data_IF_877676512808
#
_entry.id   IF_877676512808
#
_cell.length_a   1.000
_cell.length_b   1.000
_cell.length_c   1.000
_cell.angle_alpha   90.00
_cell.angle_beta   90.00
_cell.angle_gamma   90.00
#
_symmetry.space_group_name_H-M   'P 1'
#
loop_
_entity.id
_entity.type
_entity.pdbx_description
1 polymer ?
#
# COMPACT_ATOMS: atom_id res chain seq x y z
N UNK A 1 4.59 -8.26 4.73
CA UNK A 1 5.14 -7.86 3.60
C UNK A 1 4.55 -6.24 3.38
N UNK A 2 5.50 -5.40 4.02
CA UNK A 2 4.68 -4.00 3.68
C UNK A 2 5.22 -3.94 2.65
N UNK A 3 4.48 -3.35 1.71
CA UNK A 3 4.66 -2.19 0.31
C UNK A 3 5.47 -0.99 0.57
N UNK A 4 7.10 -1.60 0.63
CA UNK A 4 7.87 -0.37 0.54
C UNK A 4 7.96 0.32 -0.66
N UNK A 5 7.52 1.79 -1.06
CA UNK A 5 8.13 2.31 -1.89
C UNK A 5 9.30 2.26 -2.30
N UNK A 6 9.90 1.38 -3.17
CA UNK A 6 11.20 1.91 -3.87
C UNK A 6 11.17 3.34 -4.79
N UNK A 7 11.30 4.66 -3.97
CA UNK A 7 11.93 5.39 -4.96
C UNK A 7 12.75 5.03 -6.31
N UNK A 8 12.90 5.05 -7.38
CA UNK A 8 14.12 5.17 -8.28
C UNK A 8 14.41 6.63 -8.64
N UNK A 9 15.18 7.43 -8.21
CA UNK A 9 15.99 8.58 -9.03
C UNK A 9 16.75 8.09 -9.61
N UNK A 10 16.49 7.75 -10.68
CA UNK A 10 17.54 7.53 -11.85
C UNK A 10 18.15 9.08 -12.30
N UNK A 11 19.03 9.75 -11.97
CA UNK A 11 19.89 10.90 -12.57
C UNK A 11 20.49 10.39 -13.34
N UNK A 12 19.85 10.48 -15.21
CA UNK A 12 20.90 10.00 -16.15
C UNK A 12 21.87 11.37 -16.23
N UNK A 13 23.37 11.26 -15.78
CA UNK A 13 24.30 12.17 -16.31
C UNK A 13 24.81 11.94 -17.39
N UNK A 14 24.74 12.62 -18.02
CA UNK A 14 25.17 12.61 -19.65
C UNK A 14 26.54 13.29 -19.78
N UNK A 15 27.86 12.83 -19.20
CA UNK A 15 29.12 13.96 -19.68
C UNK A 15 28.76 14.41 -20.93
N UNK A 16 28.28 15.89 -21.08
CA UNK A 16 29.00 16.89 -22.15
C UNK A 16 28.27 18.00 -21.78
N UNK A 17 29.32 19.12 -21.60
CA UNK A 17 28.28 20.43 -21.73
C UNK A 17 27.93 20.73 -23.09
N UNK A 18 26.74 21.16 -23.23
CA UNK A 18 25.85 21.81 -23.91
C UNK A 18 24.76 22.03 -23.65
N UNK A 19 23.86 23.43 -23.77
CA UNK A 19 22.61 23.70 -23.65
C UNK A 19 21.12 23.60 -22.33
N UNK A 20 20.98 24.88 -22.07
CA UNK A 20 19.93 25.14 -21.13
C UNK A 20 18.73 24.50 -21.62
N UNK A 21 18.12 24.03 -20.98
CA UNK A 21 16.89 23.84 -21.06
C UNK A 21 16.47 22.25 -21.32
N UNK A 22 17.45 21.45 -20.41
CA UNK A 22 16.43 19.98 -20.19
C UNK A 22 15.46 20.42 -19.40
N UNK A 23 14.20 20.29 -19.95
CA UNK A 23 13.10 19.95 -18.55
C UNK A 23 13.36 19.02 -17.95
N UNK A 24 13.35 19.25 -16.69
CA UNK A 24 13.61 17.76 -15.50
C UNK A 24 11.97 17.10 -15.74
N UNK A 25 12.46 15.72 -16.62
CA UNK A 25 11.40 15.08 -16.63
C UNK A 25 11.73 14.26 -15.12
N UNK A 26 10.78 14.73 -14.15
CA UNK A 26 10.77 14.00 -13.03
C UNK A 26 9.49 13.37 -12.61
N UNK A 27 9.66 11.91 -13.38
CA UNK A 27 8.98 10.63 -12.78
C UNK A 27 9.37 10.64 -11.73
N UNK A 28 8.61 10.96 -10.69
CA UNK A 28 8.49 10.93 -9.20
C UNK A 28 8.23 9.13 -8.55
N UNK A 29 6.78 8.71 -8.74
CA UNK A 29 6.93 7.35 -8.73
C UNK A 29 6.41 6.59 -9.60
N UNK A 30 6.76 5.32 -9.49
CA UNK A 30 6.59 4.17 -10.08
C UNK A 30 6.40 3.36 -9.02
N UNK A 31 5.22 2.71 -8.44
CA UNK A 31 4.80 1.27 -7.98
C UNK A 31 4.80 0.20 -8.01
N UNK A 32 5.37 -0.55 -8.00
CA UNK A 32 5.64 -2.23 -8.38
C UNK A 32 4.59 -2.76 -7.06
N UNK A 33 3.48 -3.70 -7.45
CA UNK A 33 3.17 -4.11 -6.23
C UNK A 33 2.66 -5.80 -6.55
N UNK A 34 3.10 -6.59 -5.91
CA UNK A 34 2.83 -8.17 -6.43
C UNK A 34 4.50 -8.59 -7.02
N UNK A 35 5.03 -9.45 -6.36
CA UNK A 35 6.14 -9.99 -6.63
C UNK A 35 6.25 -11.76 -5.64
N UNK A 36 4.84 -11.52 -5.00
CA UNK A 36 4.87 -12.79 -4.52
C UNK A 36 3.94 -13.82 -4.82
N UNK A 37 3.25 -14.93 -3.55
CA UNK A 37 2.84 -16.01 -4.30
C UNK A 37 1.06 -15.92 -4.80
N UNK A 38 0.82 -14.52 -5.41
CA UNK A 38 -0.38 -14.48 -6.28
C UNK A 38 0.10 -14.13 -7.64
N UNK A 39 0.51 -14.93 -8.26
CA UNK A 39 0.44 -15.02 -9.79
C UNK A 39 1.44 -13.46 -10.54
N UNK A 40 1.17 -13.34 -11.78
CA UNK A 40 1.82 -12.08 -12.76
C UNK A 40 1.20 -10.93 -11.81
N UNK A 41 1.90 -10.18 -11.06
CA UNK A 41 1.51 -8.99 -10.21
C UNK A 41 1.18 -7.42 -10.89
N UNK A 42 1.03 -6.91 -10.13
CA UNK A 42 0.36 -5.52 -11.14
C UNK A 42 1.72 -4.36 -10.89
N UNK A 43 1.52 -3.76 -11.45
CA UNK A 43 2.54 -2.04 -11.66
C UNK A 43 1.47 -1.05 -11.46
N UNK A 44 1.57 -0.48 -10.34
CA UNK A 44 0.59 1.06 -10.34
C UNK A 44 1.48 1.84 -11.08
N UNK A 45 1.64 2.44 -12.45
CA UNK A 45 1.65 3.72 -12.79
C UNK A 45 1.20 4.84 -12.89
N UNK A 46 1.94 6.09 -12.22
CA UNK A 46 1.40 7.03 -11.55
C UNK A 46 1.37 8.24 -12.64
N UNK A 47 0.82 8.89 -13.32
CA UNK A 47 0.42 9.89 -14.19
C UNK A 47 -0.01 11.17 -13.34
N UNK A 48 0.89 12.04 -13.34
CA UNK A 48 1.14 13.32 -12.72
C UNK A 48 0.80 14.84 -14.09
N UNK A 49 0.89 15.65 -13.61
CA UNK A 49 0.50 16.69 -14.43
C UNK A 49 2.12 17.49 -15.11
N UNK A 50 3.16 16.72 -14.83
CA UNK A 50 4.38 16.89 -15.05
C UNK A 50 4.82 15.77 -15.79
N UNK A 51 4.09 14.75 -15.63
CA UNK A 51 4.49 13.44 -16.57
C UNK A 51 3.60 13.29 -18.17
N UNK A 52 5.09 13.67 -18.64
CA UNK A 52 5.01 13.58 -20.62
C UNK A 52 3.95 12.46 -20.75
N UNK A 53 3.29 12.13 -21.84
CA UNK A 53 2.76 10.96 -22.18
C UNK A 53 3.59 10.05 -23.22
N UNK A 54 4.58 10.44 -23.30
CA UNK A 54 5.73 9.39 -23.86
C UNK A 54 6.65 8.84 -22.45
N UNK A 55 6.30 9.29 -21.62
CA UNK A 55 7.36 8.76 -20.34
C UNK A 55 6.33 7.82 -19.50
N UNK A 56 5.36 8.20 -19.32
CA UNK A 56 3.97 7.53 -19.07
C UNK A 56 3.50 6.16 -19.83
N UNK A 57 4.09 6.31 -20.89
CA UNK A 57 4.02 5.00 -22.48
C UNK A 57 5.17 4.29 -21.81
N UNK A 58 6.40 4.49 -21.49
CA UNK A 58 7.46 3.93 -21.66
C UNK A 58 7.74 2.54 -20.35
N UNK A 59 7.07 3.61 -19.44
CA UNK A 59 6.91 3.06 -18.15
C UNK A 59 5.49 1.83 -17.81
N UNK A 60 4.53 2.09 -18.65
CA UNK A 60 3.43 0.68 -19.01
C UNK A 60 4.32 -0.07 -19.76
N UNK A 61 5.06 -0.06 -20.62
CA UNK A 61 5.62 -0.95 -21.82
C UNK A 61 7.10 -1.74 -20.66
N UNK A 62 7.56 -0.36 -20.01
CA UNK A 62 8.64 -1.83 -19.14
C UNK A 62 7.68 -2.59 -17.94
N UNK A 63 6.80 -1.67 -17.29
CA UNK A 63 6.08 -2.67 -16.56
C UNK A 63 5.47 -3.73 -17.14
N UNK A 64 5.01 -3.97 -18.86
CA UNK A 64 4.88 -5.28 -19.12
C UNK A 64 6.34 -6.04 -19.12
N UNK A 65 7.23 -5.99 -19.86
CA UNK A 65 8.75 -6.62 -20.01
C UNK A 65 9.15 -7.08 -18.93
N UNK A 66 8.53 -7.00 -17.36
CA UNK A 66 8.74 -6.78 -16.33
C UNK A 66 7.68 -8.05 -15.65
N UNK A 67 6.85 -8.52 -16.96
CA UNK A 67 5.93 -9.52 -16.59
C UNK A 67 5.02 -9.19 -15.55
N UNK A 68 4.75 -7.64 -15.50
CA UNK A 68 3.47 -7.18 -14.82
C UNK A 68 2.36 -6.80 -15.85
N UNK A 69 1.39 -6.97 -14.82
CA UNK A 69 0.13 -6.05 -15.73
C UNK A 69 0.05 -4.67 -15.11
N UNK A 70 0.64 -3.15 -16.03
CA UNK A 70 0.20 -2.36 -15.82
C UNK A 70 -0.68 -1.72 -15.46
N UNK A 71 -1.19 -0.47 -14.40
CA UNK A 71 -2.64 -0.29 -14.05
C UNK A 71 -2.00 1.40 -13.48
N UNK A 72 -3.19 2.10 -14.97
CA UNK A 72 -3.00 3.67 -14.47
C UNK A 72 -3.71 4.44 -13.38
N UNK A 73 -2.84 5.26 -12.97
CA UNK A 73 -3.14 5.87 -11.80
C UNK A 73 -3.09 7.31 -11.80
N UNK A 74 -3.72 8.20 -10.74
CA UNK A 74 -3.73 9.63 -10.35
C UNK A 74 -2.67 9.82 -9.70
N UNK A 75 -1.85 10.82 -8.68
CA UNK A 75 -1.09 11.20 -7.87
C UNK A 75 -2.54 11.22 -6.77
N UNK A 76 -2.81 10.08 -6.20
CA UNK A 76 -3.42 10.20 -4.56
C UNK A 76 -3.14 9.29 -3.34
N UNK A 77 -3.27 9.60 -2.25
CA UNK A 77 -2.57 8.90 -0.84
C UNK A 77 -3.03 7.52 -1.39
N UNK A 78 -1.99 6.69 -0.78
CA UNK A 78 -2.40 5.03 -1.54
C UNK A 78 -2.70 4.57 -2.89
N UNK A 79 -2.70 5.15 -3.58
CA UNK A 79 -3.00 5.10 -5.17
C UNK A 79 -4.12 4.44 -5.56
N UNK A 80 -4.45 3.28 -6.07
CA UNK A 80 -5.65 2.47 -5.64
C UNK A 80 -5.59 1.67 -4.97
N UNK A 81 -4.19 0.57 -4.89
CA UNK A 81 -4.49 -0.62 -4.25
C UNK A 81 -4.62 -0.17 -2.51
N UNK A 82 -3.76 0.74 -1.97
CA UNK A 82 -3.50 0.73 -0.83
C UNK A 82 -5.12 1.85 -0.39
N UNK A 83 -4.72 2.96 -1.45
CA UNK A 83 -6.81 3.42 -0.94
C UNK A 83 -7.74 2.85 -0.60
N UNK A 84 -7.94 1.26 -1.42
CA UNK A 84 -9.28 0.76 -0.64
C UNK A 84 -8.75 -0.58 0.28
N UNK A 85 -7.90 -0.89 0.14
CA UNK A 85 -7.01 -1.83 0.82
C UNK A 85 -7.11 -1.33 2.60
N UNK A 86 -6.34 -0.22 2.71
CA UNK A 86 -5.92 0.58 4.13
C UNK A 86 -7.62 0.55 4.53
N UNK A 87 -8.12 1.28 3.91
CA UNK A 87 -9.70 1.61 4.69
C UNK A 87 -10.73 0.14 4.93
N UNK A 88 -10.38 -0.96 4.15
CA UNK A 88 -11.12 -2.00 4.14
C UNK A 88 -10.85 -2.67 5.66
N UNK A 89 -9.56 -2.56 5.68
CA UNK A 89 -8.35 -3.45 6.64
C UNK A 89 -9.05 -2.83 8.44
N UNK A 90 -9.36 -1.85 8.25
CA UNK A 90 -9.49 -0.29 9.31
C UNK A 90 -10.71 -0.72 9.59
N UNK A 91 -11.87 -0.91 8.61
CA UNK A 91 -13.24 -1.00 8.99
C UNK A 91 -13.56 -2.52 9.81
N UNK A 92 -12.73 -3.57 9.08
CA UNK A 92 -12.64 -4.86 10.04
C UNK A 92 -12.21 -4.44 11.56
N UNK A 93 -11.12 -3.73 11.62
CA UNK A 93 -10.92 -3.38 12.94
C UNK A 93 -12.15 -2.80 13.39
N UNK A 94 -12.76 -1.81 13.21
CA UNK A 94 -13.45 -1.21 13.75
C UNK A 94 -15.08 -1.88 13.89
N UNK A 95 -14.99 -3.36 13.48
CA UNK A 95 -16.50 -3.70 13.41
C UNK A 95 -15.51 -4.88 14.86
N UNK A 96 -14.53 -5.48 15.06
CA UNK A 96 -13.88 -5.73 15.94
C UNK A 96 -14.05 -5.07 17.36
N UNK A 97 -13.67 -3.79 17.24
CA UNK A 97 -13.80 -2.70 18.60
C UNK A 97 -14.95 -2.63 18.75
N UNK A 98 -16.00 -2.29 18.22
CA UNK A 98 -17.67 -2.48 18.45
C UNK A 98 -18.18 -3.89 18.96
N UNK A 99 -16.98 -4.82 19.35
CA UNK A 99 -17.60 -6.05 19.42
C UNK A 99 -18.61 -6.78 18.73
N UNK A 100 -19.00 -6.21 17.66
CA UNK A 100 -19.89 -6.88 16.55
C UNK A 100 -19.49 -8.35 15.64
N UNK A 101 -18.02 -8.96 16.35
CA UNK A 101 -17.63 -9.67 15.82
C UNK A 101 -16.19 -10.39 16.01
N UNK A 102 -15.91 -11.78 16.53
CA UNK A 102 -14.36 -11.79 16.68
C UNK A 102 -13.51 -11.62 15.52
N UNK A 103 -12.66 -11.58 16.00
CA UNK A 103 -11.55 -11.61 14.66
C UNK A 103 -11.52 -12.52 13.60
N UNK A 104 -11.54 -13.69 14.47
CA UNK A 104 -11.64 -15.32 13.63
C UNK A 104 -12.97 -15.45 12.99
N UNK A 105 -14.20 -15.04 13.33
CA UNK A 105 -15.49 -14.93 12.48
C UNK A 105 -15.24 -14.24 11.19
N UNK A 106 -14.86 -12.84 11.62
CA UNK A 106 -14.36 -12.06 10.48
C UNK A 106 -13.61 -12.01 9.41
N UNK A 107 -12.13 -13.04 9.85
CA UNK A 107 -11.28 -13.45 8.75
C UNK A 107 -12.06 -14.88 7.84
N UNK A 108 -12.56 -15.33 8.72
CA UNK A 108 -13.53 -16.84 7.72
C UNK A 108 -14.42 -16.17 7.36
N UNK A 109 -15.23 -15.10 7.61
CA UNK A 109 -16.53 -14.54 6.60
C UNK A 109 -15.75 -13.80 5.55
N UNK A 110 -14.83 -13.44 5.82
CA UNK A 110 -13.75 -12.19 4.23
C UNK A 110 -13.38 -13.34 3.31
N UNK A 111 -12.73 -14.59 4.02
CA UNK A 111 -11.87 -15.97 3.31
C UNK A 111 -13.37 -16.60 2.30
N UNK A 112 -14.35 -17.09 3.01
CA UNK A 112 -15.34 -17.62 2.66
C UNK A 112 -16.75 -17.49 1.85
N UNK A 113 -17.20 -16.09 2.47
CA UNK A 113 -18.06 -15.25 1.91
C UNK A 113 -17.42 -14.36 0.79
N UNK A 114 -16.39 -13.75 1.06
CA UNK A 114 -15.89 -12.75 0.22
C UNK A 114 -15.14 -13.02 -0.65
N UNK A 115 -14.36 -14.39 -0.65
CA UNK A 115 -13.40 -14.91 -1.32
C UNK A 115 -12.01 -14.27 -1.37
N UNK A 116 -11.59 -13.75 -0.60
CA UNK A 116 -10.39 -13.31 -0.35
C UNK A 116 -9.18 -14.70 0.42
N UNK A 117 -7.90 -14.14 -0.74
CA UNK A 117 -7.32 -15.10 0.06
C UNK A 117 -6.69 -15.63 1.36
N UNK A 118 -7.09 -14.14 1.74
CA UNK A 118 -6.72 -14.20 3.54
C UNK A 118 -7.41 -13.30 4.14
N UNK A 119 -7.88 -13.68 5.24
CA UNK A 119 -8.84 -12.37 6.33
C UNK A 119 -8.24 -11.30 6.59
N UNK A 120 -8.91 -10.23 6.71
CA UNK A 120 -8.16 -9.04 7.47
C UNK A 120 -7.39 -9.00 8.12
N UNK A 121 -7.52 -9.80 9.37
CA UNK A 121 -6.42 -9.63 10.46
C UNK A 121 -5.34 -10.61 10.15
N UNK A 122 -5.42 -11.64 9.48
CA UNK A 122 -4.64 -12.39 9.26
C UNK A 122 -3.25 -11.67 8.43
N UNK A 123 -4.10 -10.88 7.58
CA UNK A 123 -3.49 -9.79 6.60
C UNK A 123 -2.59 -8.56 7.02
N UNK A 124 -3.33 -7.88 8.05
CA UNK A 124 -2.63 -7.25 9.22
C UNK A 124 -1.34 -7.24 9.54
N UNK A 125 -1.66 -9.08 10.29
CA UNK A 125 -0.67 -8.90 11.16
C UNK A 125 0.41 -9.71 9.97
N UNK A 126 0.09 -9.92 8.78
CA UNK A 126 1.10 -10.57 7.60
C UNK A 126 2.00 -9.14 7.18
N UNK A 127 1.49 -7.90 6.79
CA UNK A 127 1.93 -7.13 6.54
C UNK A 127 2.65 -6.12 7.67
N UNK A 128 2.31 -6.16 8.94
CA UNK A 128 2.76 -5.45 9.76
C UNK A 128 2.20 -4.12 10.63
N UNK A 129 1.84 -4.70 12.10
CA UNK A 129 1.02 -3.54 12.40
C UNK A 129 1.37 -2.08 12.45
N UNK A 130 2.95 -1.61 12.54
CA UNK A 130 3.18 -0.49 12.78
C UNK A 130 3.40 -0.13 11.27
N UNK A 131 3.35 -0.60 10.52
CA UNK A 131 3.47 -0.11 8.57
C UNK A 131 1.90 0.35 8.57
N UNK A 132 0.88 0.08 8.97
CA UNK A 132 -0.68 -0.07 8.68
C UNK A 132 -1.04 1.55 9.41
N UNK A 133 -0.26 1.87 11.00
CA UNK A 133 -0.54 2.60 11.76
C UNK A 133 0.63 3.63 11.06
N UNK A 134 1.64 3.45 10.33
CA UNK A 134 2.51 4.76 9.69
C UNK A 134 1.53 5.56 8.49
N UNK A 135 1.04 4.32 8.13
CA UNK A 135 -0.23 5.16 6.70
C UNK A 135 -0.64 5.97 7.44
N UNK A 136 -1.75 4.87 7.86
CA UNK A 136 -2.91 5.72 8.81
C UNK A 136 -2.85 7.08 9.63
N UNK A 137 -1.83 6.90 10.25
CA UNK A 137 -1.41 8.36 10.75
C UNK A 137 -0.77 9.40 9.77
N UNK A 138 -0.05 8.89 8.56
CA UNK A 138 0.54 9.99 8.13
C UNK A 138 -1.23 10.15 7.10
N UNK A 139 -2.14 9.33 6.65
CA UNK A 139 -3.10 9.99 6.05
C UNK A 139 -4.34 10.71 6.85
N UNK A 140 -4.11 10.65 8.29
CA UNK A 140 -5.40 11.15 9.29
C UNK A 140 -4.40 12.45 9.20
N UNK A 141 -2.84 13.19 9.39
CA UNK A 141 -2.73 14.02 9.27
C UNK A 141 -3.15 15.06 8.11
N UNK A 142 -3.34 14.30 7.20
CA UNK A 142 -3.67 15.05 5.53
C UNK A 142 -5.11 15.61 5.52
N UNK A 143 -5.88 14.31 6.10
CA UNK A 143 -7.78 14.73 6.34
C UNK A 143 -7.70 14.34 7.34
N UNK A 144 -7.85 14.97 8.57
CA UNK A 144 -8.35 14.23 9.75
C UNK A 144 -9.94 14.44 10.28
N UNK A 145 -10.91 14.85 9.09
CA UNK A 145 -12.18 15.19 8.98
C UNK A 145 -12.54 14.10 7.97
N UNK A 146 -11.42 12.87 7.47
CA UNK A 146 -11.91 11.71 6.36
C UNK A 146 -12.50 10.73 7.78
N UNK A 147 -13.70 10.07 7.93
CA UNK A 147 -13.71 9.04 8.33
C UNK A 147 -13.01 7.81 8.18
N UNK A 148 -12.62 7.65 6.88
CA UNK A 148 -12.11 6.25 6.48
C UNK A 148 -10.53 6.97 7.33
N UNK A 149 -10.32 7.67 7.82
CA UNK A 149 -8.37 8.06 7.83
C UNK A 149 -8.55 8.05 9.64
N UNK A 150 -9.53 7.81 10.48
CA UNK A 150 -10.10 7.96 11.73
C UNK A 150 -8.79 7.02 12.83
N UNK A 151 -7.85 7.19 13.51
CA UNK A 151 -7.12 6.53 14.25
C UNK A 151 -8.03 5.19 14.83
N UNK A 152 -7.33 4.20 15.15
CA UNK A 152 -7.75 2.82 16.23
C UNK A 152 -6.99 2.23 17.02
N UNK A 153 -7.92 2.38 18.23
CA UNK A 153 -7.26 2.62 19.44
C UNK A 153 -6.70 1.17 19.68
N UNK A 154 -6.98 0.05 19.29
CA UNK A 154 -6.46 -1.47 19.55
C UNK A 154 -5.01 -1.79 18.25
N UNK A 155 -5.34 -0.62 17.43
CA UNK A 155 -4.02 -1.08 16.31
C UNK A 155 -2.94 -0.27 17.32
N UNK A 156 -3.81 1.19 18.16
CA UNK A 156 -2.21 2.38 18.36
C UNK A 156 -1.73 1.62 19.83
N UNK A 157 -2.73 0.30 20.49
CA UNK A 157 -2.24 -0.07 21.77
C UNK A 157 -1.11 -1.09 21.10
N UNK A 158 -1.39 -1.84 20.44
CA UNK A 158 -0.62 -3.18 20.04
C UNK A 158 0.58 -2.58 19.13
N UNK A 159 0.61 -1.65 18.55
CA UNK A 159 1.80 -1.34 18.43
C UNK A 159 2.60 -0.46 19.07
N UNK A 160 1.82 0.34 19.98
CA UNK A 160 3.19 0.47 21.42
C UNK A 160 3.55 -0.37 22.40
N UNK A 161 3.15 -1.42 22.25
CA UNK A 161 3.47 -2.75 22.96
C UNK A 161 4.35 -3.57 22.01
N UNK A 162 4.89 -3.18 20.90
CA UNK A 162 5.76 -3.46 19.92
C UNK A 162 5.19 -5.17 19.27
N UNK A 163 3.78 -5.28 19.25
CA UNK A 163 3.36 -6.12 18.96
C UNK A 163 2.79 -5.80 17.93
N UNK A 164 3.96 -6.09 16.83
CA UNK A 164 3.76 -5.48 14.61
C UNK A 164 2.94 -7.04 13.77
N UNK A 165 2.48 -8.06 14.47
CA UNK A 165 1.73 -9.01 14.20
C UNK A 165 3.15 -10.27 13.87
N UNK A 166 3.37 -10.56 12.65
CA UNK A 166 3.78 -12.01 11.78
C UNK A 166 5.34 -11.82 12.38
N UNK A 167 5.70 -11.06 12.22
CA UNK A 167 7.60 -10.23 12.38
C UNK A 167 7.55 -10.31 14.04
N UNK A 168 7.04 -10.25 14.30
CA UNK A 168 7.26 -9.82 16.38
C UNK A 168 6.79 -10.86 16.99
N UNK A 169 6.16 -12.41 16.50
CA UNK A 169 5.38 -13.21 16.70
C UNK A 169 3.94 -12.57 17.59
N UNK A 170 3.56 -11.80 17.28
CA UNK A 170 2.56 -11.12 18.39
C UNK A 170 1.61 -10.49 17.23
N UNK A 171 0.76 -10.08 17.12
CA UNK A 171 0.01 -9.13 16.62
C UNK A 171 -1.59 -9.31 17.48
N UNK A 172 -2.86 -9.10 16.17
CA UNK A 172 -3.47 -9.81 16.43
C UNK A 172 -4.06 -11.20 16.78
N UNK A 173 -3.17 -11.56 15.92
CA UNK A 173 -2.91 -13.16 16.70
C UNK A 173 -1.77 -13.81 17.39
N UNK A 174 -1.54 -14.89 18.07
CA UNK A 174 0.13 -14.98 18.45
C UNK A 174 0.09 -15.77 17.05
N UNK A 175 1.50 -16.48 16.99
CA UNK A 175 2.72 -16.81 16.20
C UNK A 175 3.56 -17.57 16.99
N UNK A 176 4.06 -18.91 16.36
CA UNK A 176 4.95 -19.76 17.07
C UNK A 176 5.74 -19.73 16.22
#
# INVERSE_FOLDING_TARGET
MAFVTRQFVRAMSSSSAASAAAKKIMVKHVTVIGGGLMGAGIAQVIKTPMTSQKTFESLIDFSRSLGKHPVSCKDTPGFIVNRLLVPYLLEAVRLYERGDASKEDIDTAMKLGAGYPMGPFELLDYVGLDTTKFILDGWHEMDAKNPLFQPSSSLDKLVAENKFGKKTGEGYYKYK
#
